data_IF_529631408155
#
_entry.id   IF_529631408155
#
_cell.length_a   1.000
_cell.length_b   1.000
_cell.length_c   1.000
_cell.angle_alpha   90.00
_cell.angle_beta   90.00
_cell.angle_gamma   90.00
#
_symmetry.space_group_name_H-M   'P 1'
#
loop_
_entity.id
_entity.type
_entity.pdbx_description
1 polymer ?
#
# COMPACT_ATOMS: atom_id res chain seq x y z
N UNK A 1 -3.10 17.25 -25.62
CA UNK A 1 -2.81 16.77 -24.41
C UNK A 1 -3.05 17.31 -23.30
N UNK A 2 -2.81 18.99 -22.95
CA UNK A 2 -3.42 19.86 -22.20
C UNK A 2 -4.54 20.09 -21.40
N UNK A 3 -5.29 19.83 -22.12
CA UNK A 3 -6.53 19.44 -21.18
C UNK A 3 -7.29 18.72 -21.01
N UNK A 4 -7.05 17.26 -21.43
CA UNK A 4 -7.28 16.16 -20.36
C UNK A 4 -6.53 15.96 -19.00
N UNK A 5 -5.71 16.40 -18.83
CA UNK A 5 -5.28 16.56 -17.50
C UNK A 5 -5.98 17.23 -16.60
N UNK A 6 -5.75 18.57 -17.13
CA UNK A 6 -7.01 19.15 -16.54
C UNK A 6 -8.54 19.10 -16.38
N UNK A 7 -9.22 18.09 -17.18
CA UNK A 7 -10.41 17.61 -17.15
C UNK A 7 -10.34 16.44 -15.33
N UNK A 8 -9.23 15.66 -15.54
CA UNK A 8 -9.04 14.76 -14.88
C UNK A 8 -8.76 15.06 -13.52
N UNK A 9 -8.03 16.65 -12.97
CA UNK A 9 -7.76 16.88 -11.53
C UNK A 9 -9.41 17.39 -11.11
N UNK A 10 -10.34 17.91 -12.00
CA UNK A 10 -11.35 18.65 -11.78
C UNK A 10 -12.69 17.22 -11.61
N UNK A 11 -12.27 16.13 -12.01
CA UNK A 11 -13.54 14.93 -11.77
C UNK A 11 -13.81 14.81 -10.08
N UNK A 12 -15.25 15.09 -9.86
CA UNK A 12 -16.07 15.02 -8.68
C UNK A 12 -15.30 13.56 -8.46
N UNK A 13 -15.37 13.45 -6.98
CA UNK A 13 -15.20 12.10 -6.20
C UNK A 13 -16.13 11.40 -6.19
N UNK A 14 -15.79 10.16 -6.91
CA UNK A 14 -17.04 9.26 -7.45
C UNK A 14 -16.80 7.92 -6.70
N UNK A 15 -17.77 7.23 -6.07
CA UNK A 15 -17.78 5.73 -5.89
C UNK A 15 -17.61 5.18 -7.38
N UNK A 16 -16.89 3.90 -7.53
CA UNK A 16 -17.33 3.23 -8.98
C UNK A 16 -17.79 2.05 -8.31
N UNK A 17 -19.32 1.42 -8.94
CA UNK A 17 -19.63 0.16 -8.51
C UNK A 17 -18.81 -1.32 -9.01
N UNK A 18 -18.30 -1.15 -10.04
CA UNK A 18 -17.26 -1.93 -10.59
C UNK A 18 -15.91 -1.91 -9.98
N UNK A 19 -15.73 -1.16 -9.09
CA UNK A 19 -14.46 -0.99 -8.60
C UNK A 19 -14.79 -1.98 -6.97
N UNK A 20 -13.43 -3.25 -7.20
CA UNK A 20 -13.38 -4.21 -5.78
C UNK A 20 -12.55 -3.06 -4.78
N UNK A 21 -12.35 -2.21 -4.59
CA UNK A 21 -12.11 -1.23 -3.59
C UNK A 21 -12.55 -0.16 -3.05
N UNK A 22 -13.57 0.00 -3.63
CA UNK A 22 -14.68 0.99 -3.33
C UNK A 22 -16.11 0.13 -2.81
N UNK A 23 -16.05 -0.96 -3.19
CA UNK A 23 -16.87 -2.32 -2.21
C UNK A 23 -16.35 -2.31 -0.93
N UNK A 24 -14.88 -1.96 -1.18
CA UNK A 24 -14.03 -2.95 -0.13
C UNK A 24 -14.52 -1.74 1.17
N UNK A 25 -14.53 -0.38 0.81
CA UNK A 25 -14.47 0.65 1.77
C UNK A 25 -15.72 0.55 2.65
N UNK A 26 -16.68 -0.57 2.49
CA UNK A 26 -17.85 -0.45 3.22
C UNK A 26 -17.76 -1.26 4.45
N UNK A 27 -16.78 -2.09 4.34
CA UNK A 27 -16.23 -2.99 5.02
C UNK A 27 -15.55 -2.84 6.66
N UNK A 28 -15.75 -3.15 7.72
CA UNK A 28 -15.41 -2.66 8.79
C UNK A 28 -13.85 -3.75 9.60
N UNK A 29 -13.14 -3.24 10.03
CA UNK A 29 -11.99 -3.59 10.20
C UNK A 29 -12.48 -4.88 11.00
N UNK A 30 -11.88 -6.05 10.56
CA UNK A 30 -11.47 -7.11 11.14
C UNK A 30 -12.36 -8.23 9.91
N UNK A 31 -13.03 -7.48 8.61
CA UNK A 31 -13.50 -8.28 7.65
C UNK A 31 -12.49 -8.63 6.59
N UNK A 32 -12.54 -9.89 6.08
CA UNK A 32 -12.25 -10.46 4.83
C UNK A 32 -12.76 -9.99 3.86
N UNK A 33 -11.90 -9.27 2.71
CA UNK A 33 -12.12 -8.56 1.42
C UNK A 33 -12.17 -9.80 0.61
N UNK A 34 -13.22 -9.91 -0.51
CA UNK A 34 -12.87 -10.56 -1.79
C UNK A 34 -11.15 -11.21 -1.92
N UNK A 35 -10.34 -10.31 -2.41
CA UNK A 35 -8.97 -10.91 -2.39
C UNK A 35 -8.33 -11.71 -1.45
N UNK A 36 -9.07 -11.90 0.03
CA UNK A 36 -8.25 -12.22 1.32
C UNK A 36 -8.09 -11.48 2.18
N UNK A 37 -7.36 -10.26 1.95
CA UNK A 37 -6.95 -9.18 2.79
C UNK A 37 -8.17 -8.96 3.99
N UNK A 38 -7.23 -8.42 5.06
CA UNK A 38 -8.30 -8.30 6.14
C UNK A 38 -8.24 -6.53 6.36
N UNK A 39 -9.00 -6.20 6.65
CA UNK A 39 -9.39 -4.89 7.00
C UNK A 39 -9.09 -4.40 8.49
N UNK A 40 -8.24 -3.58 8.63
CA UNK A 40 -7.28 -3.30 9.80
C UNK A 40 -7.58 -2.01 10.54
N UNK A 41 -7.65 -1.31 9.70
CA UNK A 41 -8.28 0.52 10.12
C UNK A 41 -9.16 1.14 9.13
N UNK A 42 -9.92 2.09 9.64
CA UNK A 42 -10.65 3.14 9.33
C UNK A 42 -10.48 4.79 9.67
N UNK A 43 -10.65 5.46 8.86
CA UNK A 43 -10.90 6.80 9.14
C UNK A 43 -11.76 7.51 8.16
N UNK A 44 -12.96 8.60 8.58
CA UNK A 44 -13.27 9.37 8.27
C UNK A 44 -14.98 8.20 8.12
N UNK A 45 -15.76 9.12 7.34
CA UNK A 45 -17.19 8.32 7.27
C UNK A 45 -17.72 9.10 5.67
N UNK A 46 -17.02 9.38 4.93
CA UNK A 46 -17.59 10.02 3.56
C UNK A 46 -16.32 9.31 2.52
N UNK A 47 -16.60 9.76 1.03
CA UNK A 47 -15.85 9.57 0.26
C UNK A 47 -14.87 11.05 0.20
N UNK A 48 -15.55 12.18 0.51
CA UNK A 48 -14.28 13.25 0.83
C UNK A 48 -13.33 13.14 1.90
N UNK A 49 -13.66 12.20 3.16
CA UNK A 49 -12.66 12.17 4.43
C UNK A 49 -12.18 10.95 4.47
N UNK A 50 -12.83 9.66 3.83
CA UNK A 50 -12.43 8.54 4.49
C UNK A 50 -11.10 7.02 3.79
N UNK A 51 -10.89 7.15 4.70
CA UNK A 51 -9.62 6.00 4.00
C UNK A 51 -9.71 4.47 5.04
N UNK A 52 -9.11 3.50 4.57
CA UNK A 52 -9.02 2.33 4.78
C UNK A 52 -7.58 1.74 4.80
N UNK A 53 -7.23 0.92 5.62
CA UNK A 53 -6.18 0.39 5.45
C UNK A 53 -6.91 -1.73 5.69
N UNK A 54 -5.95 -2.46 4.72
CA UNK A 54 -6.08 -3.56 4.53
C UNK A 54 -5.00 -4.55 4.63
N UNK A 55 -5.13 -5.08 5.58
CA UNK A 55 -3.45 -6.11 5.68
C UNK A 55 -3.77 -7.32 4.32
N UNK A 56 -2.83 -7.31 3.46
CA UNK A 56 -2.33 -8.05 2.42
C UNK A 56 -2.11 -9.85 2.39
N UNK A 57 -3.09 -10.71 1.81
CA UNK A 57 -2.72 -11.97 2.11
C UNK A 57 -1.52 -12.12 1.12
N UNK A 58 -0.70 -11.26 0.61
CA UNK A 58 0.45 -11.85 0.03
C UNK A 58 1.76 -10.78 0.23
N UNK A 59 2.71 -10.87 0.12
CA UNK A 59 3.66 -10.42 0.25
C UNK A 59 4.94 -10.22 -0.80
N UNK A 60 6.00 -9.32 -1.58
CA UNK A 60 6.59 -9.61 -1.97
C UNK A 60 7.79 -10.02 -1.76
N UNK A 61 8.17 -10.04 0.10
CA UNK A 61 9.55 -10.30 0.55
C UNK A 61 9.29 -12.03 0.92
N UNK A 62 9.60 -12.03 2.44
CA UNK A 62 9.50 -13.25 3.01
C UNK A 62 8.44 -13.39 3.96
N UNK A 63 7.40 -14.67 3.48
CA UNK A 63 6.02 -14.61 4.32
C UNK A 63 6.00 -15.01 5.26
N UNK A 64 6.81 -15.50 5.77
CA UNK A 64 7.60 -15.83 7.44
C UNK A 64 7.79 -14.62 8.07
N UNK A 65 8.33 -13.69 7.33
CA UNK A 65 8.84 -12.15 8.54
C UNK A 65 8.12 -11.20 8.16
N UNK A 66 7.58 -10.95 6.57
CA UNK A 66 7.25 -9.29 5.91
C UNK A 66 5.97 -9.40 6.08
N UNK A 67 5.48 -8.57 5.59
CA UNK A 67 4.09 -8.11 5.16
C UNK A 67 3.67 -7.24 4.35
N UNK A 68 2.30 -6.65 3.89
CA UNK A 68 2.32 -5.45 3.22
C UNK A 68 0.91 -4.77 4.02
N UNK A 69 0.53 -4.09 3.90
CA UNK A 69 -0.59 -2.83 4.35
C UNK A 69 -0.85 -2.49 2.72
N UNK A 70 -2.11 -1.96 2.91
CA UNK A 70 -2.46 -1.27 1.73
C UNK A 70 -3.26 -0.20 1.89
N UNK A 71 -3.25 1.24 2.08
CA UNK A 71 -4.21 2.20 2.27
C UNK A 71 -4.44 3.02 1.43
N UNK A 72 -6.26 2.49 1.06
CA UNK A 72 -6.58 3.44 -0.09
C UNK A 72 -7.80 4.24 0.94
N UNK A 73 -8.28 5.64 -0.19
CA UNK A 73 -9.50 6.28 -0.17
C UNK A 73 -10.66 5.62 -0.33
N UNK A 74 -11.58 5.95 0.13
CA UNK A 74 -13.48 5.82 -0.35
C UNK A 74 -13.36 6.03 -1.31
N UNK A 75 -13.11 7.13 -1.49
CA UNK A 75 -12.92 7.81 -3.25
C UNK A 75 -12.51 7.01 -3.99
N UNK A 76 -13.40 6.90 -5.08
CA UNK A 76 -11.95 6.36 -6.23
C UNK A 76 -11.30 7.41 -6.94
N UNK A 77 -10.54 7.56 -6.38
CA UNK A 77 -8.89 8.40 -7.19
C UNK A 77 -8.31 7.62 -7.71
N UNK A 78 -7.65 8.41 -9.24
CA UNK A 78 -6.48 7.25 -9.35
C UNK A 78 -5.51 7.99 -9.63
N UNK A 79 -5.52 9.44 -8.61
CA UNK A 79 -4.08 9.87 -8.55
C UNK A 79 -4.05 10.73 -7.24
N UNK A 80 -2.56 11.37 -7.02
CA UNK A 80 -2.63 11.77 -5.35
C UNK A 80 -2.70 13.25 -5.64
N UNK A 81 -2.72 14.12 -6.86
CA UNK A 81 -2.82 15.43 -6.87
C UNK A 81 -4.61 15.70 -6.87
N UNK A 82 -5.74 14.79 -6.43
CA UNK A 82 -7.33 14.60 -6.57
C UNK A 82 -7.36 15.25 -5.10
N UNK A 83 -6.38 14.32 -4.43
CA UNK A 83 -6.89 15.03 -3.15
C UNK A 83 -6.35 16.53 -2.62
N UNK A 84 -6.01 17.22 -3.63
CA UNK A 84 -5.61 18.62 -3.08
C UNK A 84 -6.77 19.24 -3.37
N UNK A 85 -7.91 18.87 -3.87
CA UNK A 85 -9.24 19.79 -4.00
C UNK A 85 -9.77 19.31 -2.35
N UNK A 86 -9.63 17.95 -1.61
CA UNK A 86 -9.81 18.15 -0.74
C UNK A 86 -9.15 18.00 0.53
N UNK A 87 -9.12 18.85 1.15
CA UNK A 87 -8.60 18.83 2.26
C UNK A 87 -8.62 17.79 3.89
N UNK A 88 -9.69 17.49 3.88
CA UNK A 88 -10.14 16.55 5.03
C UNK A 88 -9.33 15.38 4.83
N UNK A 89 -9.98 14.85 3.06
CA UNK A 89 -9.64 13.57 2.89
C UNK A 89 -7.43 13.86 2.75
N UNK A 90 -7.24 14.55 2.40
CA UNK A 90 -5.67 14.50 2.44
C UNK A 90 -4.92 14.83 4.32
N UNK A 91 -5.80 15.45 4.73
CA UNK A 91 -5.43 15.46 6.55
C UNK A 91 -5.65 13.70 6.86
N UNK A 92 -6.78 13.44 6.69
CA UNK A 92 -6.92 11.81 7.13
C UNK A 92 -5.85 10.90 6.47
N UNK A 93 -5.24 11.22 5.29
CA UNK A 93 -4.41 10.55 4.95
C UNK A 93 -2.83 10.42 5.55
N UNK A 94 -2.57 11.68 6.18
CA UNK A 94 -1.65 11.89 7.10
C UNK A 94 -1.92 11.08 8.16
N UNK A 95 -2.95 11.27 8.95
CA UNK A 95 -2.88 10.46 10.00
C UNK A 95 -2.87 8.99 9.95
N UNK A 96 -4.12 8.29 8.74
CA UNK A 96 -3.50 6.91 8.71
C UNK A 96 -2.19 6.35 8.36
N UNK A 97 -1.62 7.16 7.60
CA UNK A 97 0.00 6.85 7.33
C UNK A 97 0.50 6.91 8.79
N UNK A 98 0.75 7.73 9.56
CA UNK A 98 1.15 8.65 11.02
C UNK A 98 0.68 6.98 11.75
N UNK A 99 0.04 6.98 12.39
CA UNK A 99 -0.87 5.41 12.70
C UNK A 99 -0.45 4.41 12.85
N UNK A 100 -0.59 4.27 11.26
CA UNK A 100 0.25 2.42 10.14
C UNK A 100 1.08 2.43 10.64
N UNK A 101 2.15 3.45 10.47
CA UNK A 101 3.74 3.48 10.88
C UNK A 101 4.00 3.16 12.30
N UNK A 102 3.07 4.17 12.88
CA UNK A 102 3.43 3.54 14.58
C UNK A 102 3.59 1.79 14.98
N UNK A 103 2.11 1.69 14.50
CA UNK A 103 1.52 0.28 14.51
C UNK A 103 2.58 -0.95 13.84
N UNK A 104 3.29 -0.55 12.54
CA UNK A 104 3.93 -1.42 11.84
C UNK A 104 5.32 -1.25 13.03
N UNK A 105 6.11 -0.40 13.78
CA UNK A 105 7.04 -0.34 13.77
C UNK A 105 6.94 -1.46 15.48
N UNK A 106 5.84 -1.24 15.77
CA UNK A 106 5.33 -1.94 17.34
C UNK A 106 5.59 -3.34 16.80
N UNK A 107 4.89 -3.73 16.00
CA UNK A 107 4.39 -5.08 15.51
C UNK A 107 6.35 -5.54 14.80
N UNK A 108 6.72 -5.09 14.57
CA UNK A 108 7.92 -5.62 13.78
C UNK A 108 9.08 -5.85 15.68
N UNK A 109 8.84 -4.69 16.29
CA UNK A 109 9.51 -4.49 17.63
C UNK A 109 9.13 -5.62 18.56
N UNK A 110 8.15 -6.17 18.80
CA UNK A 110 7.65 -7.62 19.16
C UNK A 110 8.24 -8.83 19.10
N UNK A 111 8.23 -9.23 17.31
CA UNK A 111 8.79 -10.50 16.59
C UNK A 111 9.69 -10.77 16.43
N UNK A 112 10.88 -9.41 16.14
CA UNK A 112 11.87 -9.80 15.66
C UNK A 112 13.12 -9.84 16.32
N UNK A 113 13.01 -9.97 17.95
CA UNK A 113 14.40 -10.21 18.60
C UNK A 113 14.99 -8.79 17.98
N UNK A 114 14.79 -7.93 17.42
CA UNK A 114 15.19 -6.34 17.31
C UNK A 114 15.67 -6.67 18.67
N UNK A 115 16.63 -6.58 19.34
CA UNK A 115 17.49 -6.25 20.50
C UNK A 115 16.75 -5.27 21.44
N UNK A 116 15.81 -5.04 22.12
CA UNK A 116 14.91 -3.75 22.53
C UNK A 116 15.97 -2.64 23.07
N UNK A 117 17.50 -2.75 22.50
CA UNK A 117 18.34 -1.44 23.13
C UNK A 117 18.28 -0.33 22.75
N UNK A 118 17.06 -0.08 21.33
CA UNK A 118 16.63 1.23 21.23
C UNK A 118 15.39 1.49 21.02
N UNK A 119 15.03 2.76 21.99
CA UNK A 119 13.85 3.52 22.32
C UNK A 119 13.49 3.71 20.60
N UNK A 120 12.17 2.90 19.81
CA UNK A 120 11.35 3.28 18.74
C UNK A 120 11.22 3.97 18.56
N UNK A 121 11.01 5.30 19.55
CA UNK A 121 10.72 6.18 18.78
C UNK A 121 11.90 7.48 18.66
N UNK A 122 13.24 7.06 18.95
CA UNK A 122 14.33 7.71 18.64
C UNK A 122 14.89 7.55 17.49
N UNK A 123 14.91 6.12 16.77
CA UNK A 123 15.37 5.46 15.78
C UNK A 123 14.79 5.32 14.26
N UNK A 124 12.96 5.66 14.64
CA UNK A 124 12.10 5.42 14.37
C UNK A 124 12.11 4.09 13.18
N UNK A 125 11.26 3.78 12.41
CA UNK A 125 11.46 2.31 11.76
C UNK A 125 11.68 2.82 10.23
N UNK A 126 12.31 2.35 9.65
CA UNK A 126 12.44 2.00 8.35
C UNK A 126 11.11 1.22 7.65
N UNK A 127 10.49 2.26 6.71
CA UNK A 127 9.51 1.84 6.08
C UNK A 127 9.67 1.96 4.82
N UNK A 128 9.29 1.10 3.66
CA UNK A 128 9.23 1.90 2.21
C UNK A 128 7.57 1.59 1.80
N UNK A 129 7.61 2.72 1.03
CA UNK A 129 5.94 2.99 0.33
C UNK A 129 6.03 3.09 -1.02
N UNK A 130 5.12 2.43 -1.95
CA UNK A 130 4.76 3.00 -3.07
C UNK A 130 3.17 2.91 -3.42
N UNK A 131 3.30 3.85 -4.34
CA UNK A 131 1.65 4.17 -4.51
C UNK A 131 1.84 4.09 -5.79
N UNK A 132 0.88 2.83 -6.78
CA UNK A 132 0.28 2.99 -8.16
C UNK A 132 -0.54 3.55 -8.35
N UNK A 133 -0.35 5.05 -8.94
CA UNK A 133 -1.09 5.91 -9.87
C UNK A 133 -1.31 4.61 -10.98
N UNK A 134 -1.99 4.80 -12.03
CA UNK A 134 -2.05 4.07 -13.37
C UNK A 134 -1.57 5.55 -14.15
N UNK A 135 -1.09 4.92 -15.50
CA UNK A 135 -1.08 5.65 -16.20
C UNK A 135 -2.26 6.43 -16.78
N UNK A 136 -1.75 7.68 -17.26
CA UNK A 136 -3.37 8.05 -17.58
C UNK A 136 -3.89 7.10 -18.80
N UNK A 137 -3.74 6.41 -19.90
CA UNK A 137 -4.18 5.29 -20.02
C UNK A 137 -5.34 4.48 -19.57
N UNK A 138 -4.73 3.99 -18.30
CA UNK A 138 -5.01 2.60 -17.02
C UNK A 138 -6.59 3.40 -16.48
N UNK A 139 -7.29 4.54 -16.51
CA UNK A 139 -7.87 5.33 -15.73
C UNK A 139 -8.74 4.46 -14.38
N UNK A 140 -8.51 3.00 -14.82
CA UNK A 140 -9.54 1.94 -13.96
C UNK A 140 -8.56 1.73 -12.56
N UNK A 141 -7.53 2.07 -12.51
CA UNK A 141 -7.27 1.75 -11.17
C UNK A 141 -7.38 2.23 -9.87
N UNK A 142 -7.90 2.17 -8.98
CA UNK A 142 -8.33 2.93 -7.24
C UNK A 142 -6.63 2.89 -6.96
N UNK A 143 -6.55 4.20 -6.52
CA UNK A 143 -5.43 4.59 -5.53
C UNK A 143 -5.05 3.68 -4.37
N UNK A 144 -4.11 3.50 -4.65
CA UNK A 144 -3.39 2.09 -3.77
C UNK A 144 -2.15 2.43 -3.30
N UNK A 145 -1.98 2.55 -1.51
CA UNK A 145 -0.21 2.74 -1.52
C UNK A 145 0.07 1.59 -0.51
N UNK A 146 0.85 1.20 -1.09
CA UNK A 146 1.65 -0.18 0.19
C UNK A 146 2.55 0.31 0.55
N UNK A 147 2.49 -0.08 1.43
CA UNK A 147 3.42 -0.09 3.06
C UNK A 147 3.45 -0.81 3.34
N UNK A 148 5.52 -1.45 3.87
CA UNK A 148 6.16 -2.77 4.21
C UNK A 148 7.23 -2.16 4.78
N UNK A 149 7.66 -3.46 5.56
CA UNK A 149 8.98 -3.09 6.53
C UNK A 149 9.66 -3.11 6.08
N UNK A 150 10.82 -1.76 5.64
CA UNK A 150 12.25 -1.61 4.97
C UNK A 150 13.00 -2.67 5.55
N UNK A 151 13.97 -3.43 5.00
CA UNK A 151 14.65 -4.20 5.73
C UNK A 151 16.29 -4.25 5.49
N UNK A 152 16.71 -3.02 4.24
CA UNK A 152 17.85 -2.63 3.71
C UNK A 152 18.36 -1.56 4.40
N UNK A 153 19.77 -1.38 3.79
CA UNK A 153 20.43 -0.09 4.26
C UNK A 153 20.10 1.48 4.18
N UNK A 154 19.63 2.06 4.70
CA UNK A 154 19.64 3.61 3.98
C UNK A 154 20.56 3.95 3.53
N UNK A 155 20.59 4.31 2.15
CA UNK A 155 21.69 5.00 1.42
C UNK A 155 22.11 3.40 0.26
N UNK A 156 21.83 2.71 0.66
CA UNK A 156 22.21 1.72 -0.25
C UNK A 156 21.04 1.08 -0.68
N UNK A 157 21.33 0.16 -2.41
CA UNK A 157 20.60 -0.02 -3.26
C UNK A 157 19.50 -1.67 -2.92
N UNK A 158 18.14 -1.07 -2.57
CA UNK A 158 17.65 -2.03 -1.81
C UNK A 158 15.74 -2.50 -2.90
N UNK A 159 15.99 -3.19 -3.10
CA UNK A 159 14.58 -3.71 -4.01
C UNK A 159 13.60 -4.41 -2.98
N UNK A 160 12.87 -3.20 -3.14
CA UNK A 160 11.25 -3.14 -2.26
C UNK A 160 10.36 -3.96 -2.73
N UNK A 161 10.14 -4.79 -4.07
CA UNK A 161 10.00 -5.68 -4.49
C UNK A 161 10.31 -6.68 -5.22
N UNK A 162 10.11 -8.25 -5.22
CA UNK A 162 10.77 -8.80 -5.84
C UNK A 162 10.45 -8.50 -7.04
N UNK A 163 9.89 -7.85 -7.35
CA UNK A 163 9.26 -7.43 -9.06
C UNK A 163 10.48 -6.79 -9.83
N UNK A 164 11.29 -6.16 -8.83
CA UNK A 164 12.49 -5.69 -9.35
C UNK A 164 13.93 -6.55 -9.24
N UNK A 165 13.76 -7.43 -8.96
CA UNK A 165 14.93 -8.80 -8.52
C UNK A 165 15.26 -9.61 -10.00
N UNK A 166 14.37 -9.69 -10.77
CA UNK A 166 14.54 -10.42 -12.01
C UNK A 166 14.44 -9.78 -13.05
N UNK A 167 15.44 -8.96 -12.87
CA UNK A 167 15.66 -8.17 -14.19
C UNK A 167 16.55 -9.26 -15.24
N UNK A 168 15.99 -9.14 -16.88
CA UNK A 168 16.36 -9.42 -18.04
C UNK A 168 16.78 -8.22 -19.19
N UNK A 169 18.06 -8.31 -18.98
CA UNK A 169 18.42 -7.44 -20.26
C UNK A 169 17.74 -8.28 -21.80
N UNK A 170 17.12 -8.00 -22.07
CA UNK A 170 16.99 -8.45 -23.70
C UNK A 170 17.33 -7.51 -24.86
N UNK A 171 17.79 -7.83 -25.75
CA UNK A 171 18.23 -7.05 -27.02
C UNK A 171 16.71 -7.16 -28.15
N UNK A 172 15.99 -6.17 -28.60
CA UNK A 172 15.53 -6.16 -29.62
C UNK A 172 16.15 -6.18 -31.24
N UNK A 173 15.64 -7.88 -31.38
CA UNK A 173 16.23 -8.58 -32.93
C UNK A 173 16.26 -7.48 -33.84
N UNK A 174 15.56 -6.05 -34.05
CA UNK A 174 15.11 -5.75 -35.51
C UNK A 174 15.73 -3.68 -34.75
N UNK A 175 15.54 -3.52 -33.91
CA UNK A 175 16.32 -2.08 -33.37
C UNK A 175 17.68 -2.49 -32.94
N UNK A 176 18.09 -3.58 -32.56
CA UNK A 176 19.34 -3.54 -31.94
C UNK A 176 19.53 -2.83 -29.95
N UNK A 177 18.08 -2.42 -30.15
CA UNK A 177 18.10 -1.84 -28.59
C UNK A 177 17.84 -2.42 -27.24
N UNK A 178 18.78 -2.22 -26.40
CA UNK A 178 18.86 -3.02 -24.98
C UNK A 178 17.23 -2.50 -23.88
N UNK A 179 16.88 -3.49 -23.97
CA UNK A 179 15.72 -2.97 -22.58
C UNK A 179 15.82 -4.40 -21.57
N UNK A 180 15.11 -3.61 -20.41
CA UNK A 180 14.89 -4.21 -19.34
C UNK A 180 13.71 -4.96 -19.50
N UNK A 181 13.75 -6.46 -19.46
CA UNK A 181 12.24 -6.97 -18.82
C UNK A 181 11.64 -7.54 -17.82
N UNK A 182 11.12 -7.15 -16.88
CA UNK A 182 10.37 -7.39 -15.89
C UNK A 182 10.03 -8.56 -15.82
N UNK A 183 10.45 -9.59 -15.29
CA UNK A 183 9.50 -10.78 -15.39
C UNK A 183 8.29 -10.43 -13.68
N UNK A 184 7.12 -11.10 -14.54
CA UNK A 184 6.36 -10.95 -13.12
C UNK A 184 6.36 -11.67 -11.43
N UNK A 185 6.28 -11.48 -10.53
CA UNK A 185 6.36 -11.17 -9.69
C UNK A 185 5.54 -12.33 -9.17
N UNK A 186 6.40 -13.68 -8.54
CA UNK A 186 5.78 -14.70 -7.50
C UNK A 186 5.52 -13.58 -6.67
N UNK A 187 3.94 -13.25 -5.99
CA UNK A 187 3.78 -12.88 -4.39
C UNK A 187 4.00 -14.33 -3.25
N UNK A 188 4.43 -14.23 -2.44
CA UNK A 188 4.50 -15.17 -1.76
C UNK A 188 3.40 -14.97 -0.48
N UNK A 189 2.93 -15.91 -0.37
CA UNK A 189 1.20 -15.84 0.35
C UNK A 189 1.79 -16.23 1.83
N UNK A 190 0.99 -15.58 2.65
CA UNK A 190 1.57 -15.07 3.86
C UNK A 190 0.19 -16.42 4.75
N UNK A 191 1.18 -17.12 5.76
CA UNK A 191 -0.26 -18.10 5.79
C UNK A 191 -0.88 -18.06 6.66
N UNK A 192 -2.31 -18.40 6.60
CA UNK A 192 -3.49 -18.13 7.48
C UNK A 192 -3.55 -17.72 8.27
N UNK A 193 -2.77 -18.42 9.77
CA UNK A 193 -2.59 -18.35 10.95
C UNK A 193 -2.14 -17.06 11.16
N UNK A 194 -0.81 -16.87 10.43
CA UNK A 194 0.61 -15.71 10.70
C UNK A 194 -0.55 -14.24 10.09
N UNK A 195 -1.72 -15.09 9.30
CA UNK A 195 -2.18 -13.52 8.61
C UNK A 195 -2.93 -12.83 9.50
N UNK A 196 -4.06 -13.84 10.08
CA UNK A 196 -5.16 -13.98 11.33
C UNK A 196 -4.32 -13.10 12.22
N UNK A 197 -2.96 -14.12 13.02
CA UNK A 197 -2.37 -13.00 14.20
C UNK A 197 -2.37 -11.57 13.77
N UNK A 198 -1.31 -11.14 12.65
CA UNK A 198 -0.83 -9.63 12.40
C UNK A 198 -2.30 -9.25 11.91
N UNK A 199 -3.27 -9.30 11.82
CA UNK A 199 -4.99 -8.60 11.32
C UNK A 199 -5.02 -8.61 12.87
N UNK A 200 -4.82 -9.22 14.07
CA UNK A 200 -5.34 -8.87 15.42
C UNK A 200 -4.58 -8.04 15.98
N UNK A 201 -3.68 -8.58 16.04
CA UNK A 201 -2.10 -7.07 16.07
C UNK A 201 -2.20 -6.07 16.00
N UNK A 202 -2.56 -5.21 14.53
CA UNK A 202 -3.02 -4.03 14.19
C UNK A 202 -3.75 -3.87 14.24
N UNK A 203 -4.99 -4.45 14.16
CA UNK A 203 -6.49 -3.97 14.80
C UNK A 203 -6.82 -3.43 16.22
N UNK A 204 -5.65 -4.04 16.75
CA UNK A 204 -5.64 -3.62 18.47
C UNK A 204 -4.89 -2.31 18.61
N UNK A 205 -3.57 -2.33 17.89
CA UNK A 205 -3.17 -1.23 18.02
C UNK A 205 -3.43 0.06 17.31
N UNK A 206 -4.21 0.24 16.13
CA UNK A 206 -4.84 0.89 15.52
C UNK A 206 -6.24 1.27 15.71
N UNK A 207 -7.03 1.00 16.75
CA UNK A 207 -8.11 1.55 17.54
C UNK A 207 -7.33 2.78 17.99
#
# INVERSE_FOLDING_TARGET
MGNEIYKLLNEDISSQRDCQFCNESNLNPGKVTGYGAIIIYKIGNSMENGWFAALSPKTGGNPKKDFTIQLMPFAHLTHFSQMSSYPELAKNYGVAFSKISEAMAKVMAEKEDLKAESNSREKGMPIAIYGKCTTWEEKKEHLHIKIFPFRGNIGQAYTVDSSFLRKKIEKDSKTGEEFVKMKPVRKNEIGKERLRHLSDLFTSLLQ
#
